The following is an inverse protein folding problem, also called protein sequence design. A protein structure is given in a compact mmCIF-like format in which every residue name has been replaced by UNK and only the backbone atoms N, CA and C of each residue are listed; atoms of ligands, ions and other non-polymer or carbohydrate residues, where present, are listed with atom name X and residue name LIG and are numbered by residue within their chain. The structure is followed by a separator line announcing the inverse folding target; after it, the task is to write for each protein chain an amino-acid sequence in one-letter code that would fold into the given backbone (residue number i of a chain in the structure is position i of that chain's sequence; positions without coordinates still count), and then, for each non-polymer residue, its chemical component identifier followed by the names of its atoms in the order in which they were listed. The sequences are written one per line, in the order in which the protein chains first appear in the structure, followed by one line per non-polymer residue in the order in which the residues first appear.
data_IF_790329029327
#
_entry.id   IF_790329029327
#
_cell.length_a   1.000
_cell.length_b   1.000
_cell.length_c   1.000
_cell.angle_alpha   90.00
_cell.angle_beta   90.00
_cell.angle_gamma   90.00
#
_symmetry.space_group_name_H-M   'P 1'
#
loop_
_entity.id
_entity.type
_entity.pdbx_description
1 polymer ?
#
# COMPACT_ATOMS: atom_id res chain seq x y z
N UNK A 1 -17.97 -24.48 -19.16
CA UNK A 1 -17.71 -22.96 -19.60
C UNK A 1 -18.43 -21.82 -19.60
N UNK A 2 -18.92 -20.97 -18.76
CA UNK A 2 -19.67 -20.19 -18.56
C UNK A 2 -19.21 -19.06 -19.59
N UNK A 3 -19.87 -18.57 -20.37
CA UNK A 3 -19.58 -17.75 -21.24
C UNK A 3 -20.25 -16.74 -21.00
N UNK A 4 -20.85 -16.36 -20.47
CA UNK A 4 -21.55 -15.53 -19.43
C UNK A 4 -22.35 -15.71 -18.55
N UNK A 5 -22.25 -14.41 -17.65
CA UNK A 5 -22.75 -14.92 -16.67
C UNK A 5 -22.79 -14.03 -15.33
N UNK A 6 -23.70 -13.59 -14.50
CA UNK A 6 -23.22 -12.68 -13.07
C UNK A 6 -23.15 -13.70 -11.60
N UNK A 7 -22.36 -13.83 -10.92
CA UNK A 7 -22.16 -14.61 -10.00
C UNK A 7 -22.44 -13.50 -8.89
N UNK A 8 -23.28 -13.75 -7.29
CA UNK A 8 -23.44 -12.71 -6.83
C UNK A 8 -23.64 -13.49 -5.70
N UNK A 9 -23.39 -12.81 -4.56
CA UNK A 9 -24.20 -13.86 -3.10
C UNK A 9 -22.78 -13.55 -2.23
N UNK A 10 -23.27 -14.40 -0.98
CA UNK A 10 -22.41 -15.01 0.27
C UNK A 10 -21.51 -15.82 0.02
N UNK A 11 -20.87 -16.57 0.00
CA UNK A 11 -19.63 -17.18 -0.04
C UNK A 11 -19.07 -17.74 0.97
N UNK A 12 -19.27 -18.58 2.47
CA UNK A 12 -18.47 -18.47 3.00
C UNK A 12 -17.71 -20.16 2.75
N UNK A 13 -16.26 -19.75 2.54
CA UNK A 13 -15.72 -20.91 2.87
C UNK A 13 -15.40 -21.57 3.89
N UNK A 14 -16.13 -22.55 4.40
CA UNK A 14 -14.92 -23.09 5.86
C UNK A 14 -13.89 -24.25 5.38
N UNK A 15 -12.79 -23.33 5.52
CA UNK A 15 -11.77 -24.25 5.70
C UNK A 15 -11.51 -25.53 6.51
N UNK A 16 -11.10 -26.61 6.31
CA UNK A 16 -10.83 -27.86 7.22
C UNK A 16 -9.30 -27.44 7.48
N UNK A 17 -8.73 -26.98 8.67
CA UNK A 17 -7.82 -26.65 9.15
C UNK A 17 -6.91 -28.05 8.92
N UNK A 18 -6.11 -27.86 7.99
CA UNK A 18 -4.67 -29.08 7.68
C UNK A 18 -3.98 -28.62 8.36
N UNK A 19 -2.41 -29.44 9.33
CA UNK A 19 -1.59 -29.11 9.30
C UNK A 19 -0.59 -29.10 7.83
N UNK A 20 -0.47 -28.32 7.73
CA UNK A 20 0.65 -28.04 5.97
C UNK A 20 1.94 -27.67 6.56
N UNK A 21 2.85 -28.63 6.02
CA UNK A 21 4.26 -28.16 6.21
C UNK A 21 4.49 -27.47 4.96
N UNK A 22 4.52 -26.05 5.62
CA UNK A 22 4.54 -24.86 4.50
C UNK A 22 5.94 -23.89 4.45
N UNK A 23 5.81 -23.40 3.51
CA UNK A 23 6.52 -22.01 2.98
C UNK A 23 6.11 -20.60 3.93
N UNK A 24 5.29 -21.31 5.24
CA UNK A 24 5.16 -19.97 6.29
C UNK A 24 3.39 -19.33 5.96
N UNK A 25 3.29 -19.73 4.68
CA UNK A 25 2.27 -19.50 4.69
C UNK A 25 1.05 -19.94 5.15
N UNK A 26 0.91 -20.88 6.12
CA UNK A 26 0.16 -21.08 7.33
C UNK A 26 -1.29 -22.04 6.19
N UNK A 27 -2.27 -22.43 7.26
CA UNK A 27 -3.14 -23.30 6.90
C UNK A 27 -4.25 -22.31 5.83
N UNK A 28 -3.80 -21.29 5.00
CA UNK A 28 -4.15 -20.80 3.33
C UNK A 28 -3.64 -21.76 2.47
N UNK A 29 -2.87 -22.80 2.58
CA UNK A 29 -2.95 -23.73 1.54
C UNK A 29 -3.75 -24.67 1.04
N UNK A 30 -4.47 -24.85 2.37
CA UNK A 30 -5.26 -26.05 2.04
C UNK A 30 -6.65 -25.66 1.54
N UNK A 31 -7.04 -24.43 1.66
CA UNK A 31 -8.15 -23.55 1.11
C UNK A 31 -8.74 -23.54 -0.22
N UNK A 32 -9.52 -23.73 -1.14
CA UNK A 32 -9.62 -23.76 -2.74
C UNK A 32 -10.07 -22.21 -2.66
N UNK A 33 -9.78 -22.11 -4.07
CA UNK A 33 -10.72 -20.41 -4.27
C UNK A 33 -11.75 -20.20 -4.01
N UNK A 34 -12.40 -19.04 -3.74
CA UNK A 34 -13.72 -18.77 -3.85
C UNK A 34 -14.34 -18.80 -5.38
N UNK A 35 -13.76 -17.84 -5.82
CA UNK A 35 -14.27 -17.93 -6.98
C UNK A 35 -13.16 -17.83 -7.98
N UNK A 36 -13.58 -18.47 -9.12
CA UNK A 36 -12.50 -19.57 -10.03
C UNK A 36 -13.04 -19.26 -11.51
N UNK A 37 -12.71 -17.98 -12.37
CA UNK A 37 -13.12 -17.90 -13.88
C UNK A 37 -11.88 -18.31 -14.52
N UNK A 38 -11.94 -19.48 -15.11
CA UNK A 38 -10.89 -19.92 -16.03
C UNK A 38 -11.50 -19.64 -17.46
N UNK A 39 -10.80 -19.00 -18.24
CA UNK A 39 -11.45 -18.95 -19.77
C UNK A 39 -12.47 -18.71 -19.51
N UNK A 40 -13.11 -17.76 -18.65
CA UNK A 40 -14.39 -17.11 -18.63
C UNK A 40 -14.55 -15.78 -19.73
N UNK A 41 -15.59 -15.13 -20.80
CA UNK A 41 -15.52 -14.01 -21.24
C UNK A 41 -17.23 -13.69 -20.54
N UNK A 42 -16.57 -12.22 -20.85
CA UNK A 42 -18.09 -11.30 -20.07
C UNK A 42 -18.45 -11.48 -18.42
N UNK A 43 -17.86 -12.18 -18.05
CA UNK A 43 -18.78 -12.70 -16.66
C UNK A 43 -18.26 -11.58 -15.64
N UNK A 44 -19.42 -11.48 -14.80
CA UNK A 44 -18.76 -10.38 -13.86
C UNK A 44 -19.36 -11.01 -11.97
N UNK A 45 -18.31 -10.64 -11.49
CA UNK A 45 -19.00 -10.95 -9.93
C UNK A 45 -18.88 -9.78 -9.08
N UNK A 46 -19.92 -9.60 -8.53
CA UNK A 46 -20.51 -8.67 -7.94
C UNK A 46 -21.22 -8.78 -6.57
N UNK A 47 -20.92 -7.63 -6.08
CA UNK A 47 -21.75 -8.28 -4.23
C UNK A 47 -21.39 -9.52 -3.43
N UNK A 48 -20.44 -9.57 -3.92
CA UNK A 48 -20.12 -11.32 -3.33
C UNK A 48 -18.98 -10.93 -1.53
N UNK A 49 -19.58 -11.86 -0.61
CA UNK A 49 -18.74 -11.79 -0.05
C UNK A 49 -18.07 -12.77 0.22
N UNK A 50 -16.54 -12.97 0.38
CA UNK A 50 -15.37 -14.05 0.69
C UNK A 50 -14.74 -13.70 1.24
N UNK A 51 -14.69 -14.78 2.29
CA UNK A 51 -13.82 -14.74 3.70
C UNK A 51 -12.68 -16.15 3.44
N UNK A 52 -11.58 -16.29 3.91
CA UNK A 52 -11.16 -17.49 4.64
C UNK A 52 -10.89 -18.34 3.46
N UNK A 53 -10.91 -17.57 2.13
CA UNK A 53 -9.97 -18.88 1.16
C UNK A 53 -8.87 -18.61 0.57
N UNK A 54 -8.05 -19.36 -0.70
CA UNK A 54 -6.78 -19.33 -0.72
C UNK A 54 -6.75 -18.63 -1.51
N UNK A 55 -7.57 -17.93 -2.86
CA UNK A 55 -7.77 -16.69 -3.48
C UNK A 55 -9.12 -16.74 -3.76
N UNK A 56 -9.61 -15.09 -3.24
CA UNK A 56 -11.07 -14.89 -3.61
C UNK A 56 -11.45 -14.96 -4.79
N UNK A 57 -11.54 -13.77 -5.20
CA UNK A 57 -12.18 -14.33 -6.60
C UNK A 57 -10.40 -14.45 -7.69
N UNK A 58 -10.06 -15.95 -8.21
CA UNK A 58 -9.18 -16.02 -9.41
C UNK A 58 -9.82 -15.72 -10.68
N UNK A 59 -8.97 -15.02 -11.71
CA UNK A 59 -9.03 -15.02 -13.29
C UNK A 59 -7.79 -15.48 -13.80
N UNK A 60 -8.36 -16.62 -14.50
CA UNK A 60 -7.50 -16.86 -15.77
C UNK A 60 -8.05 -16.60 -16.89
N UNK A 61 -6.70 -16.73 -17.91
CA UNK A 61 -7.03 -16.57 -19.28
C UNK A 61 -8.16 -16.13 -20.12
N UNK A 62 -8.93 -15.21 -19.50
CA UNK A 62 -10.47 -14.59 -19.46
C UNK A 62 -10.22 -13.67 -20.21
N UNK A 63 -11.28 -12.79 -21.10
CA UNK A 63 -11.70 -11.43 -21.28
C UNK A 63 -12.91 -10.95 -20.66
N UNK A 64 -12.50 -9.44 -20.56
CA UNK A 64 -14.15 -8.75 -20.57
C UNK A 64 -14.83 -8.91 -19.25
N UNK A 65 -13.95 -9.42 -18.07
CA UNK A 65 -14.49 -9.94 -16.45
C UNK A 65 -14.53 -8.23 -16.14
N UNK A 66 -15.45 -8.36 -15.30
CA UNK A 66 -16.03 -7.24 -14.07
C UNK A 66 -16.48 -7.90 -12.98
N UNK A 67 -15.18 -6.97 -11.63
CA UNK A 67 -15.24 -7.16 -10.16
C UNK A 67 -15.66 -6.14 -9.54
N UNK A 68 -16.76 -6.21 -9.50
CA UNK A 68 -17.38 -4.50 -8.46
C UNK A 68 -18.58 -4.63 -6.97
N UNK A 69 -17.64 -4.51 -6.54
CA UNK A 69 -18.53 -4.18 -4.90
C UNK A 69 -18.44 -5.13 -3.96
N UNK A 70 -17.29 -6.21 -4.47
CA UNK A 70 -17.02 -7.70 -3.55
C UNK A 70 -16.67 -7.00 -2.27
N UNK A 71 -16.46 -8.06 -1.42
CA UNK A 71 -15.88 -7.86 -0.27
C UNK A 71 -14.99 -9.49 0.28
N UNK A 72 -13.86 -8.91 0.25
CA UNK A 72 -13.00 -10.11 0.26
C UNK A 72 -12.01 -10.09 1.63
N UNK A 73 -11.84 -11.34 2.01
CA UNK A 73 -11.26 -10.88 3.20
C UNK A 73 -10.59 -12.20 4.02
N UNK A 74 -9.39 -11.91 4.74
CA UNK A 74 -8.89 -13.32 4.96
C UNK A 74 -8.04 -13.93 4.70
N UNK A 75 -7.51 -13.87 3.23
CA UNK A 75 -7.69 -14.80 2.02
C UNK A 75 -6.26 -14.66 1.46
N UNK A 76 -5.16 -15.49 1.06
CA UNK A 76 -4.12 -15.15 0.12
C UNK A 76 -4.20 -14.28 -0.27
N UNK A 77 -4.26 -14.33 -1.61
CA UNK A 77 -5.18 -12.90 -2.67
C UNK A 77 -6.14 -12.77 -2.32
N UNK A 78 -6.46 -11.47 -2.35
CA UNK A 78 -8.25 -11.65 -2.27
C UNK A 78 -9.00 -11.07 -4.10
N UNK A 79 -7.77 -10.41 -4.98
CA UNK A 79 -8.14 -10.91 -6.41
C UNK A 79 -6.74 -11.51 -7.32
N UNK A 80 -6.84 -12.58 -7.73
CA UNK A 80 -5.74 -12.94 -8.75
C UNK A 80 -6.58 -13.13 -10.02
N UNK A 81 -4.85 -12.25 -10.71
CA UNK A 81 -5.31 -12.25 -12.13
C UNK A 81 -4.01 -12.66 -13.08
N UNK A 82 -4.42 -13.57 -13.78
CA UNK A 82 -3.48 -14.24 -14.43
C UNK A 82 -3.79 -14.47 -16.10
N UNK A 83 -3.03 -13.65 -17.20
CA UNK A 83 -3.39 -13.73 -18.40
C UNK A 83 -4.67 -13.20 -18.93
N UNK A 84 -5.70 -12.43 -17.99
CA UNK A 84 -6.76 -12.01 -18.46
C UNK A 84 -6.42 -10.76 -19.23
N UNK A 85 -7.77 -10.10 -20.03
CA UNK A 85 -7.54 -9.32 -20.90
C UNK A 85 -8.58 -8.37 -20.78
N UNK A 86 -8.97 -7.23 -20.60
CA UNK A 86 -9.71 -6.00 -20.61
C UNK A 86 -10.51 -6.51 -19.47
N UNK A 87 -10.07 -6.57 -18.27
CA UNK A 87 -10.18 -6.49 -16.91
C UNK A 87 -11.05 -5.81 -16.07
N UNK A 88 -11.83 -5.36 -15.49
CA UNK A 88 -12.24 -4.26 -14.41
C UNK A 88 -12.47 -4.54 -12.86
N UNK A 89 -12.04 -3.97 -12.14
CA UNK A 89 -11.48 -4.50 -10.52
C UNK A 89 -12.02 -3.23 -10.11
N UNK A 90 -13.65 -3.26 -9.60
CA UNK A 90 -14.17 -1.88 -9.47
C UNK A 90 -14.94 -1.80 -7.93
N UNK A 91 -15.21 -1.03 -7.09
CA UNK A 91 -15.21 -0.77 -5.77
C UNK A 91 -15.41 -1.75 -4.67
N UNK A 92 -14.34 -2.29 -4.67
CA UNK A 92 -14.21 -3.76 -4.03
C UNK A 92 -13.39 -3.29 -2.74
N UNK A 93 -14.17 -3.68 -1.60
CA UNK A 93 -13.23 -3.75 -0.18
C UNK A 93 -12.37 -5.03 0.30
N UNK A 94 -11.46 -4.91 0.50
CA UNK A 94 -9.60 -6.17 0.23
C UNK A 94 -9.29 -5.79 1.68
N UNK A 95 -9.69 -6.63 2.56
CA UNK A 95 -9.21 -6.49 3.86
C UNK A 95 -8.58 -7.75 4.42
N UNK A 96 -7.36 -7.75 5.25
CA UNK A 96 -6.55 -8.75 6.07
C UNK A 96 -6.15 -9.57 5.33
N UNK A 97 -5.88 -9.42 3.35
CA UNK A 97 -5.44 -10.66 2.97
C UNK A 97 -3.80 -10.56 3.15
N UNK A 98 -3.35 -11.41 2.40
CA UNK A 98 -1.56 -11.77 2.54
C UNK A 98 -1.64 -10.67 1.15
N UNK A 99 -2.14 -10.65 0.04
CA UNK A 99 -2.22 -9.19 -0.85
C UNK A 99 -3.44 -9.16 -1.52
N UNK A 100 -3.57 -7.89 -1.53
CA UNK A 100 -5.00 -7.37 -1.78
C UNK A 100 -5.07 -8.35 -3.48
N UNK A 101 -4.84 -6.79 -4.79
CA UNK A 101 -4.85 -7.51 -5.90
C UNK A 101 -3.67 -7.66 -6.45
N UNK A 102 -3.79 -8.84 -7.19
CA UNK A 102 -2.17 -9.27 -7.86
C UNK A 102 -2.57 -9.68 -9.14
N UNK A 103 -1.86 -8.38 -10.13
CA UNK A 103 -2.18 -8.79 -11.58
C UNK A 103 -1.04 -9.13 -12.17
N UNK A 104 -0.58 -10.32 -12.92
CA UNK A 104 0.11 -11.06 -13.51
C UNK A 104 -0.09 -11.86 -15.19
N UNK A 105 0.69 -10.77 -15.96
CA UNK A 105 0.34 -10.92 -17.29
C UNK A 105 -0.68 -10.55 -18.17
N UNK A 106 -0.95 -10.14 -19.47
CA UNK A 106 -2.08 -9.94 -20.12
C UNK A 106 -2.36 -8.51 -19.99
N UNK A 107 -3.67 -8.22 -19.49
CA UNK A 107 -4.10 -6.83 -19.40
C UNK A 107 -4.47 -6.19 -21.12
N UNK A 108 -5.46 -4.69 -20.95
CA UNK A 108 -5.02 -3.84 -19.71
C UNK A 108 -6.42 -4.56 -18.90
N UNK A 109 -6.12 -3.77 -17.88
CA UNK A 109 -6.95 -3.76 -16.45
C UNK A 109 -6.71 -2.70 -16.13
N UNK A 110 -8.50 -2.41 -15.49
CA UNK A 110 -8.63 -1.16 -14.91
C UNK A 110 -9.29 -1.51 -13.77
N UNK A 111 -8.41 -0.55 -12.35
CA UNK A 111 -8.31 -1.14 -11.19
C UNK A 111 -9.03 0.38 -10.32
N UNK A 112 -10.13 0.86 -10.33
CA UNK A 112 -11.06 1.82 -9.77
C UNK A 112 -11.89 1.91 -8.47
N UNK A 113 -11.36 2.85 -7.70
CA UNK A 113 -12.26 3.11 -6.52
C UNK A 113 -12.42 2.05 -5.49
N UNK A 114 -11.62 0.65 -5.20
CA UNK A 114 -11.42 -0.18 -4.01
C UNK A 114 -10.59 0.43 -3.21
N UNK A 115 -11.14 -0.21 -1.81
CA UNK A 115 -10.05 -0.20 -0.60
C UNK A 115 -9.30 -1.17 -0.34
N UNK A 116 -8.18 -1.27 -0.08
CA UNK A 116 -7.16 -2.46 -0.10
C UNK A 116 -6.45 -1.87 1.37
N UNK A 117 -7.13 -2.94 2.23
CA UNK A 117 -6.27 -2.33 3.54
C UNK A 117 -5.29 -3.76 4.58
N UNK A 118 -4.58 -3.62 5.19
CA UNK A 118 -4.59 -4.43 6.29
C UNK A 118 -3.58 -5.46 5.41
N UNK A 119 -3.47 -5.68 3.91
CA UNK A 119 -2.75 -6.74 3.43
C UNK A 119 -1.25 -7.24 4.24
N UNK A 120 -1.09 -8.11 4.43
CA UNK A 120 0.14 -8.65 5.13
C UNK A 120 0.43 -9.25 6.36
N UNK A 121 0.70 -10.51 6.87
CA UNK A 121 1.82 -10.77 7.92
C UNK A 121 2.77 -10.71 7.68
N UNK A 122 3.45 -10.68 8.75
CA UNK A 122 5.32 -10.87 8.47
C UNK A 122 5.81 -10.23 7.48
N UNK A 123 6.76 -11.15 6.83
CA UNK A 123 7.56 -10.81 5.63
C UNK A 123 6.66 -10.59 4.26
N UNK A 124 5.72 -10.93 4.21
CA UNK A 124 5.35 -10.47 2.63
C UNK A 124 3.95 -9.26 3.06
N UNK A 125 3.54 -9.02 2.14
CA UNK A 125 1.83 -8.10 1.99
C UNK A 125 2.35 -6.67 1.48
N UNK A 126 0.81 -6.59 -0.26
CA UNK A 126 0.76 -6.12 -1.09
C UNK A 126 -0.37 -5.82 -0.96
N UNK A 127 -0.85 -4.24 -0.59
CA UNK A 127 -2.12 -3.95 -1.24
C UNK A 127 -2.28 -4.18 -2.67
N UNK A 128 -1.41 -3.90 -4.03
CA UNK A 128 -1.74 -4.39 -5.04
C UNK A 128 0.00 -4.74 -5.66
N UNK A 129 -0.24 -5.92 -6.74
CA UNK A 129 0.88 -6.32 -7.71
C UNK A 129 0.46 -5.85 -8.91
N UNK A 130 1.36 -4.90 -9.81
CA UNK A 130 1.23 -5.06 -11.42
C UNK A 130 2.70 -6.06 -11.58
N UNK A 131 3.10 -7.18 -12.02
CA UNK A 131 3.63 -8.00 -12.66
C UNK A 131 3.64 -8.31 -14.51
N UNK A 132 4.73 -7.36 -15.33
CA UNK A 132 4.76 -7.91 -16.27
C UNK A 132 3.18 -7.70 -16.97
N UNK A 133 2.34 -7.08 -16.83
CA UNK A 133 0.88 -6.65 -16.99
C UNK A 133 0.76 -5.26 -17.94
N UNK A 134 0.79 -5.27 -19.20
CA UNK A 134 0.43 -3.86 -20.55
C UNK A 134 -0.95 -3.37 -19.90
N UNK A 135 -1.01 -1.70 -20.12
CA UNK A 135 -2.04 -1.14 -19.84
C UNK A 135 -3.05 -0.97 -18.63
N UNK A 136 -1.97 -0.95 -17.60
CA UNK A 136 -2.71 -0.93 -15.59
C UNK A 136 -3.12 0.32 -15.87
N UNK A 137 -4.35 0.46 -15.61
CA UNK A 137 -4.68 1.81 -14.86
C UNK A 137 -5.36 1.41 -13.56
N UNK A 138 -4.69 2.52 -12.39
CA UNK A 138 -5.03 2.30 -10.68
C UNK A 138 -5.54 3.61 -10.80
N UNK A 139 -6.65 3.85 -10.28
CA UNK A 139 -7.57 5.20 -10.12
C UNK A 139 -8.31 5.31 -9.10
N UNK A 140 -8.15 6.48 -8.03
CA UNK A 140 -9.07 6.43 -7.15
C UNK A 140 -9.39 5.39 -5.83
N UNK A 141 -8.12 4.57 -5.55
CA UNK A 141 -8.17 3.40 -4.91
C UNK A 141 -7.57 4.31 -3.82
N UNK A 142 -7.58 3.37 -2.47
CA UNK A 142 -7.30 3.04 -1.08
C UNK A 142 -6.29 1.81 -1.08
N UNK A 143 -5.00 2.33 -0.46
CA UNK A 143 -4.23 1.47 -0.46
C UNK A 143 -3.52 1.83 0.97
N UNK A 144 -3.98 1.31 1.80
CA UNK A 144 -3.22 1.46 3.66
C UNK A 144 -3.20 0.75 4.32
N UNK A 145 -2.68 0.50 5.73
CA UNK A 145 -1.98 -0.28 6.41
C UNK A 145 -1.50 -1.07 5.68
N UNK A 146 -0.93 -1.29 4.68
CA UNK A 146 -0.49 -2.47 3.46
C UNK A 146 0.69 -2.78 4.28
N UNK A 147 1.55 -4.19 3.81
CA UNK A 147 3.62 -3.84 4.23
C UNK A 147 3.69 -2.87 2.74
N UNK A 148 3.50 -3.26 1.74
CA UNK A 148 3.88 -2.63 0.84
C UNK A 148 2.36 -1.84 -0.24
N UNK A 149 2.07 -0.47 -0.27
CA UNK A 149 1.01 -0.37 -1.14
C UNK A 149 1.15 -0.89 -2.24
N UNK A 150 1.96 -0.70 -3.33
CA UNK A 150 1.63 -0.83 -4.30
C UNK A 150 3.39 -1.32 -5.08
N UNK A 151 3.13 -2.40 -5.80
CA UNK A 151 4.56 -3.34 -6.13
C UNK A 151 4.47 -3.15 -7.70
N UNK A 152 5.08 -2.34 -8.61
CA UNK A 152 4.85 -2.59 -9.72
C UNK A 152 6.45 -3.08 -10.73
N UNK A 153 6.12 -4.13 -11.14
CA UNK A 153 7.19 -4.71 -11.62
C UNK A 153 7.17 -5.11 -13.36
N UNK A 154 8.30 -4.40 -14.36
CA UNK A 154 8.05 -4.46 -15.36
C UNK A 154 6.90 -3.82 -15.80
N UNK A 155 5.58 -3.72 -15.48
CA UNK A 155 4.96 -3.33 -15.73
C UNK A 155 4.76 -2.41 -17.24
N UNK A 156 4.35 -2.82 -18.66
CA UNK A 156 4.39 -2.44 -19.33
C UNK A 156 5.48 -2.77 -20.59
N UNK A 157 6.26 -3.14 -19.93
CA UNK A 157 7.49 -3.45 -21.16
C UNK A 157 6.96 -4.76 -21.94
N UNK A 158 6.36 -5.79 -21.82
CA UNK A 158 5.69 -6.91 -22.45
C UNK A 158 5.12 -6.97 -23.24
N UNK A 159 3.97 -5.49 -23.42
CA UNK A 159 2.76 -5.20 -23.82
C UNK A 159 2.74 -3.70 -24.79
N UNK A 160 3.83 -3.04 -24.35
CA UNK A 160 4.39 -1.75 -24.80
C UNK A 160 2.72 -0.65 -24.69
N UNK A 161 2.62 -0.42 -23.50
CA UNK A 161 1.96 -0.03 -22.92
C UNK A 161 1.77 0.43 -21.40
N UNK A 162 2.08 1.67 -20.57
CA UNK A 162 2.49 2.41 -19.88
C UNK A 162 1.47 1.80 -18.47
N UNK A 163 1.88 1.78 -17.29
CA UNK A 163 0.88 2.22 -16.41
C UNK A 163 0.60 3.64 -15.95
N UNK A 164 -0.51 3.81 -15.51
CA UNK A 164 -0.86 4.88 -14.98
C UNK A 164 -1.54 4.34 -13.63
N UNK A 165 -1.06 5.93 -12.88
CA UNK A 165 -1.41 5.31 -11.29
C UNK A 165 -1.99 7.06 -10.97
N UNK A 166 -3.17 7.32 -10.87
CA UNK A 166 -3.66 8.64 -11.11
C UNK A 166 -5.01 8.29 -9.70
N UNK A 167 -4.83 9.58 -8.60
CA UNK A 167 -5.87 10.03 -7.96
C UNK A 167 -6.05 9.19 -7.16
N UNK A 168 -4.62 8.14 -6.80
CA UNK A 168 -5.10 7.26 -5.55
C UNK A 168 -4.47 7.73 -4.17
N UNK A 169 -5.24 7.11 -2.87
CA UNK A 169 -4.15 7.65 -2.02
C UNK A 169 -3.42 6.28 -1.32
N UNK A 170 -2.20 6.05 -0.99
CA UNK A 170 -1.51 5.60 -0.40
C UNK A 170 -0.62 5.90 0.58
N UNK A 171 -1.70 4.90 2.02
CA UNK A 171 -1.22 5.63 3.37
C UNK A 171 -1.27 4.76 4.58
N UNK A 172 -0.05 5.23 5.15
CA UNK A 172 0.22 4.10 6.34
C UNK A 172 1.02 3.19 6.22
N UNK A 173 1.36 2.80 4.85
CA UNK A 173 2.11 1.15 4.67
C UNK A 173 3.68 1.80 4.79
N UNK A 174 4.20 0.51 5.42
CA UNK A 174 5.72 0.50 5.41
C UNK A 174 6.59 1.16 4.05
N UNK A 175 6.08 0.53 2.89
CA UNK A 175 7.00 1.30 1.91
C UNK A 175 5.41 1.76 0.79
N UNK A 176 5.18 3.04 0.17
CA UNK A 176 3.83 3.43 -0.17
C UNK A 176 4.51 2.99 -1.76
N UNK A 177 5.51 3.09 -2.48
CA UNK A 177 5.43 2.27 -4.00
C UNK A 177 6.80 1.61 -3.50
N UNK A 178 6.75 0.65 -4.35
CA UNK A 178 7.85 -0.27 -4.91
C UNK A 178 8.13 -0.57 -6.27
N UNK A 179 9.11 -0.04 -6.58
CA UNK A 179 9.58 0.09 -8.61
C UNK A 179 10.55 -0.55 -8.50
N UNK A 180 10.80 -1.79 -9.59
CA UNK A 180 11.86 -1.93 -10.22
C UNK A 180 12.31 -1.05 -11.57
N UNK A 181 13.56 -0.20 -11.74
CA UNK A 181 14.27 0.42 -12.78
C UNK A 181 13.48 0.70 -14.20
N UNK A 182 13.15 -0.73 -14.54
CA UNK A 182 12.60 -0.74 -15.63
C UNK A 182 10.76 -0.56 -15.95
N UNK A 183 10.49 -0.41 -15.05
CA UNK A 183 8.84 0.20 -14.64
C UNK A 183 8.55 1.10 -15.11
N UNK A 184 7.71 0.93 -16.47
CA UNK A 184 7.28 2.45 -17.36
C UNK A 184 5.96 2.52 -16.36
N UNK A 185 5.67 3.56 -15.50
CA UNK A 185 4.62 4.38 -14.67
C UNK A 185 4.73 5.76 -14.91
N UNK A 186 3.44 5.97 -14.74
CA UNK A 186 3.15 7.22 -14.41
C UNK A 186 2.27 7.38 -13.54
N UNK A 187 3.18 8.12 -12.32
CA UNK A 187 2.32 9.00 -10.80
C UNK A 187 1.54 10.45 -11.19
N UNK A 188 0.32 10.45 -11.35
CA UNK A 188 -0.09 11.41 -10.89
C UNK A 188 -1.42 11.94 -10.19
N UNK A 189 -1.91 13.39 -9.38
CA UNK A 189 -2.69 13.20 -8.62
C UNK A 189 -3.17 12.47 -7.41
N UNK A 190 -1.69 11.77 -7.09
CA UNK A 190 -1.85 10.75 -5.75
C UNK A 190 -1.79 11.48 -4.84
N UNK A 191 -1.86 10.95 -3.72
CA UNK A 191 -1.48 11.41 -2.22
C UNK A 191 -1.03 9.99 -1.51
N UNK A 192 0.77 10.83 -1.41
CA UNK A 192 1.01 9.92 -0.36
C UNK A 192 1.41 10.36 0.96
N UNK A 193 0.79 9.33 1.99
CA UNK A 193 0.19 9.72 3.28
C UNK A 193 0.37 9.36 4.12
N UNK A 194 1.94 9.09 4.92
CA UNK A 194 2.51 8.98 6.15
C UNK A 194 3.33 7.27 6.08
N UNK A 195 3.51 6.96 4.76
CA UNK A 195 4.26 5.69 4.25
C UNK A 195 5.69 5.76 5.30
N UNK A 196 6.08 4.94 5.77
CA UNK A 196 7.51 4.74 6.23
C UNK A 196 8.62 5.36 5.60
N UNK A 197 8.27 4.58 4.34
CA UNK A 197 9.19 5.25 3.06
C UNK A 197 8.20 5.30 1.90
N UNK A 198 8.33 6.10 1.45
CA UNK A 198 7.04 6.60 0.12
C UNK A 198 7.52 6.03 -1.22
N UNK A 199 8.45 5.61 -1.25
CA UNK A 199 9.12 4.93 -2.60
C UNK A 199 10.80 4.13 -2.57
N UNK A 200 10.47 2.71 -2.87
CA UNK A 200 11.60 2.25 -2.78
C UNK A 200 11.82 1.61 -4.29
N UNK A 201 13.13 1.47 -4.57
CA UNK A 201 13.21 1.84 -6.11
C UNK A 201 14.21 -0.21 -5.67
N UNK A 202 13.88 -0.68 -6.17
CA UNK A 202 14.56 -2.28 -5.94
C UNK A 202 14.93 -2.90 -7.59
N UNK A 203 16.20 -2.60 -7.20
CA UNK A 203 17.59 -2.87 -8.07
C UNK A 203 18.11 -1.38 -8.28
N UNK A 204 18.96 -1.47 -9.22
CA UNK A 204 19.99 -0.64 -9.52
C UNK A 204 20.24 0.18 -11.10
N UNK A 205 19.75 1.56 -10.89
CA UNK A 205 19.76 2.12 -12.70
C UNK A 205 19.01 3.02 -11.72
N UNK A 206 18.86 3.73 -13.12
CA UNK A 206 17.43 5.26 -13.26
C UNK A 206 16.47 4.51 -13.36
N UNK A 207 15.52 5.15 -12.25
CA UNK A 207 14.06 4.83 -12.49
C UNK A 207 13.50 5.56 -14.72
N UNK A 208 12.34 4.47 -14.94
CA UNK A 208 11.93 5.09 -16.02
C UNK A 208 10.21 5.61 -15.63
N UNK A 209 10.47 5.58 -14.37
CA UNK A 209 8.53 6.02 -13.90
C UNK A 209 8.93 7.55 -14.06
N UNK A 210 7.83 8.05 -14.01
CA UNK A 210 7.58 9.68 -14.38
C UNK A 210 6.67 10.18 -12.67
N UNK A 211 6.56 10.81 -12.49
CA UNK A 211 5.75 11.27 -11.71
C UNK A 211 5.09 12.71 -11.12
N UNK A 212 4.78 13.23 -12.61
CA UNK A 212 3.88 13.59 -12.85
C UNK A 212 3.09 13.31 -14.68
N UNK A 213 2.16 14.27 -14.70
CA UNK A 213 1.70 14.27 -16.32
C UNK A 213 0.92 15.60 -16.16
N UNK A 214 1.59 16.33 -17.43
CA UNK A 214 0.87 17.65 -17.69
C UNK A 214 2.06 18.16 -16.10
N UNK A 215 1.25 19.61 -16.00
CA UNK A 215 1.81 20.54 -14.52
C UNK A 215 0.99 19.39 -13.16
N UNK A 216 0.48 18.45 -13.34
CA UNK A 216 -0.13 17.46 -12.37
C UNK A 216 0.80 16.15 -11.72
N UNK A 217 1.45 16.76 -10.20
CA UNK A 217 2.05 16.23 -9.84
C UNK A 217 1.80 15.01 -8.66
N UNK A 218 2.29 14.75 -7.38
CA UNK A 218 1.30 14.03 -6.75
C UNK A 218 1.41 15.05 -5.02
N UNK A 219 0.71 14.72 -3.90
CA UNK A 219 0.54 15.13 -2.45
C UNK A 219 1.70 14.32 -1.81
N UNK A 220 2.71 14.62 -1.62
CA UNK A 220 3.89 13.90 -0.25
C UNK A 220 3.72 14.49 1.31
N UNK A 221 3.13 13.91 1.87
CA UNK A 221 2.85 14.37 3.45
C UNK A 221 4.36 14.14 4.35
N UNK A 222 5.78 14.42 3.54
CA UNK A 222 6.91 15.04 4.27
C UNK A 222 7.45 15.71 2.78
N UNK A 223 6.83 16.46 2.20
CA UNK A 223 6.66 17.72 1.43
C UNK A 223 7.18 18.97 2.21
N UNK A 224 8.63 19.72 2.09
CA UNK A 224 8.67 20.39 3.05
C UNK A 224 8.86 21.64 2.20
N UNK A 225 8.26 21.87 1.14
CA UNK A 225 8.56 23.26 -0.33
C UNK A 225 7.45 24.28 0.62
N UNK A 226 6.78 24.85 -0.18
CA UNK A 226 6.00 25.82 0.05
C UNK A 226 5.14 26.42 -1.75
N UNK A 227 4.33 27.12 -1.29
CA UNK A 227 3.34 27.50 -2.44
C UNK A 227 3.41 29.06 -2.61
N UNK A 228 4.20 30.32 -2.70
CA UNK A 228 4.17 31.51 -3.16
C UNK A 228 3.12 31.72 -3.45
N UNK A 229 2.92 31.31 -4.32
CA UNK A 229 1.75 31.46 -5.76
C UNK A 229 0.42 31.54 -4.88
N UNK A 230 -0.05 30.33 -4.05
CA UNK A 230 -1.24 29.81 -3.56
C UNK A 230 -2.13 29.09 -4.64
N UNK A 231 -1.39 28.58 -5.48
CA UNK A 231 -2.27 27.75 -6.23
C UNK A 231 -2.55 26.00 -6.91
N UNK A 232 -2.02 25.80 -5.35
CA UNK A 232 -1.86 24.51 -4.61
C UNK A 232 -0.41 23.72 -5.46
N UNK A 233 0.26 24.44 -5.96
CA UNK A 233 1.64 23.46 -6.33
C UNK A 233 2.66 24.12 -5.61
N UNK A 234 3.59 23.23 -5.02
CA UNK A 234 4.98 23.78 -4.35
C UNK A 234 5.80 24.50 -5.61
N UNK A 235 6.27 25.25 -5.02
CA UNK A 235 7.12 26.24 -5.80
C UNK A 235 8.67 25.10 -6.31
N UNK A 236 9.10 24.11 -4.97
CA UNK A 236 10.27 23.45 -5.14
C UNK A 236 9.71 21.91 -5.65
N UNK A 237 10.78 20.84 -6.24
CA UNK A 237 10.25 19.99 -6.70
C UNK A 237 10.49 19.19 -6.02
N UNK A 238 9.55 17.96 -5.25
CA UNK A 238 10.14 16.99 -4.61
C UNK A 238 10.82 15.89 -4.88
N UNK A 239 11.82 16.16 -4.78
CA UNK A 239 12.88 15.31 -4.70
C UNK A 239 13.79 14.13 -3.72
N UNK A 240 14.03 12.62 -4.19
CA UNK A 240 13.93 12.09 -3.25
C UNK A 240 14.88 10.83 -3.94
N UNK A 241 16.13 10.68 -2.94
CA UNK A 241 17.53 9.86 -3.46
C UNK A 241 17.23 8.39 -2.89
N UNK A 242 17.19 7.35 -3.90
CA UNK A 242 17.35 5.90 -3.75
C UNK A 242 18.36 5.02 -2.58
N UNK A 243 19.46 5.35 -2.61
CA UNK A 243 20.33 4.91 -1.47
C UNK A 243 19.91 4.46 -0.60
N UNK A 244 19.43 5.38 0.51
CA UNK A 244 18.46 4.61 1.48
C UNK A 244 17.71 3.59 1.35
N UNK A 245 16.92 3.66 0.38
CA UNK A 245 15.55 2.81 0.06
C UNK A 245 16.64 1.79 -0.86
N UNK A 246 17.53 1.67 -1.34
CA UNK A 246 18.54 0.61 -1.70
C UNK A 246 19.20 -0.19 -0.58
N UNK A 247 19.55 0.14 0.38
CA UNK A 247 20.42 -0.76 1.69
C UNK A 247 19.02 -1.50 2.41
N UNK A 248 17.94 -0.14 2.24
CA UNK A 248 16.26 -1.41 2.35
C UNK A 248 16.09 -2.71 1.91
N UNK A 249 16.30 -2.39 0.61
CA UNK A 249 15.71 -3.66 -0.63
C UNK A 249 17.04 -4.13 -0.65
N UNK A 250 17.94 -4.36 -0.04
CA UNK A 250 19.15 -5.21 0.02
C UNK A 250 19.29 -6.00 1.41
N UNK A 251 18.92 -5.42 2.36
CA UNK A 251 18.66 -5.97 3.29
C UNK A 251 16.80 -5.52 4.23
N UNK A 252 16.50 -6.48 4.36
CA UNK A 252 14.47 -6.38 4.73
C UNK A 252 14.66 -6.17 6.05
N UNK A 253 15.35 -6.47 6.70
CA UNK A 253 15.81 -6.53 8.48
C UNK A 253 16.30 -4.59 8.65
N UNK A 254 16.26 -4.17 7.88
CA UNK A 254 16.27 -2.67 7.92
C UNK A 254 15.07 -2.44 8.12
N UNK A 255 14.37 -2.57 7.46
CA UNK A 255 13.06 -2.28 7.55
C UNK A 255 12.55 -2.19 9.02
N UNK A 256 13.02 -2.62 10.44
CA UNK A 256 12.67 -3.11 11.58
C UNK A 256 13.14 -1.91 12.26
N UNK A 257 14.24 -0.94 11.37
CA UNK A 257 14.86 -0.04 12.44
C UNK A 257 14.89 1.36 11.51
N UNK A 258 13.56 1.10 10.44
CA UNK A 258 13.13 2.51 9.56
C UNK A 258 12.29 3.15 10.37
N UNK A 259 11.51 2.85 11.65
CA UNK A 259 10.55 3.70 12.49
C UNK A 259 11.65 4.27 13.75
N UNK A 260 12.78 4.27 13.47
CA UNK A 260 13.54 4.40 14.32
C UNK A 260 13.91 6.02 14.32
N UNK A 261 14.34 6.51 15.85
CA UNK A 261 15.02 8.00 15.05
C UNK A 261 16.35 8.18 14.33
N UNK A 262 17.31 7.09 14.66
CA UNK A 262 18.40 6.98 13.86
C UNK A 262 18.03 6.93 12.43
N UNK A 263 16.67 6.37 12.06
CA UNK A 263 16.96 6.06 10.56
C UNK A 263 16.55 7.34 10.08
N UNK A 264 15.61 8.15 10.73
CA UNK A 264 15.08 9.43 10.69
C UNK A 264 15.65 10.59 9.92
N UNK A 265 16.69 10.51 11.03
CA UNK A 265 17.74 11.11 11.12
C UNK A 265 18.89 10.80 9.53
N UNK A 266 19.24 9.45 9.28
CA UNK A 266 19.97 9.67 8.24
C UNK A 266 18.90 10.10 6.73
N UNK A 267 17.63 9.77 6.89
CA UNK A 267 17.45 10.26 5.57
C UNK A 267 16.97 11.78 5.65
N UNK A 268 16.62 12.58 6.63
CA UNK A 268 17.19 14.11 6.55
C UNK A 268 18.45 14.24 6.35
N UNK A 269 19.20 13.79 6.66
CA UNK A 269 20.85 14.01 6.24
C UNK A 269 21.27 13.68 4.71
N UNK A 270 20.52 12.48 4.28
CA UNK A 270 20.64 12.30 3.07
C UNK A 270 19.69 13.36 1.76
N UNK A 271 18.65 13.59 1.97
CA UNK A 271 17.91 14.41 1.54
C UNK A 271 18.55 16.00 1.40
N UNK A 272 19.95 16.45 2.40
CA UNK A 272 20.30 17.56 2.21
C UNK A 272 21.25 18.02 0.75
N UNK A 273 21.76 16.13 0.28
CA UNK A 273 22.59 16.27 -0.65
C UNK A 273 22.12 16.19 -2.08
N UNK A 274 21.73 16.48 -3.29
CA UNK A 274 21.26 16.70 -4.49
C UNK A 274 21.26 15.21 -4.59
N UNK A 275 20.93 14.24 -4.67
CA UNK A 275 20.74 13.35 -5.38
C UNK A 275 21.32 12.94 -6.98
N UNK A 276 22.32 12.41 -7.67
CA UNK A 276 22.88 12.41 -8.83
C UNK A 276 22.06 11.33 -9.56
N UNK A 277 21.03 10.96 -9.12
CA UNK A 277 19.98 10.10 -10.09
C UNK A 277 18.82 9.77 -8.72
N UNK A 278 17.86 10.51 -9.14
CA UNK A 278 16.31 10.59 -7.87
C UNK A 278 15.85 9.51 -8.42
N UNK A 279 14.92 8.76 -7.25
CA UNK A 279 14.40 7.97 -7.12
C UNK A 279 13.03 8.10 -7.61
N UNK A 280 12.61 9.99 -6.88
CA UNK A 280 11.48 10.08 -6.98
C UNK A 280 11.94 11.84 -7.49
N UNK A 281 11.51 12.51 -8.74
CA UNK A 281 11.79 13.86 -9.27
C UNK A 281 10.12 14.16 -9.85
N UNK A 282 9.41 14.75 -8.40
CA UNK A 282 8.14 15.53 -9.14
C UNK A 282 8.25 16.63 -9.18
N UNK A 283 8.08 17.35 -10.47
CA UNK A 283 8.52 19.11 -10.66
C UNK A 283 7.51 19.90 -10.43
N UNK A 284 6.30 19.14 -9.74
CA UNK A 284 4.70 19.90 -9.34
C UNK A 284 4.27 19.02 -8.15
N UNK A 285 4.94 19.20 -7.02
CA UNK A 285 4.49 18.72 -5.95
C UNK A 285 2.70 19.64 -5.25
N UNK A 286 1.87 18.82 -4.93
CA UNK A 286 0.99 19.26 -4.48
C UNK A 286 0.98 19.85 -3.24
N UNK A 287 0.48 20.75 -2.64
CA UNK A 287 0.57 21.52 -1.17
C UNK A 287 -0.35 20.70 -0.61
N UNK A 288 -1.72 20.07 -0.80
CA UNK A 288 -2.48 19.39 -0.25
C UNK A 288 -3.36 18.44 -1.01
N UNK A 289 -3.80 17.60 -0.37
CA UNK A 289 -3.99 15.74 -1.30
C UNK A 289 -5.78 16.36 -2.10
N UNK A 290 -5.96 15.81 -3.12
CA UNK A 290 -7.29 15.64 -3.40
C UNK A 290 -8.09 15.15 -3.32
N UNK A 291 -7.90 13.98 -2.36
CA UNK A 291 -9.02 13.17 -1.43
C UNK A 291 -8.87 13.42 -0.02
N UNK A 292 -10.40 14.12 0.62
CA UNK A 292 -10.32 14.79 1.81
C UNK A 292 -10.59 13.68 2.87
N UNK A 293 -10.43 12.25 2.34
CA UNK A 293 -11.15 11.38 3.28
C UNK A 293 -10.02 10.75 4.12
N UNK A 294 -8.85 10.40 4.18
CA UNK A 294 -7.91 9.77 4.68
C UNK A 294 -7.08 10.77 5.56
N UNK A 295 -7.10 12.51 4.76
CA UNK A 295 -6.78 13.71 6.48
C UNK A 295 -7.74 13.55 7.49
N UNK A 296 -8.87 13.02 7.26
CA UNK A 296 -9.92 12.93 8.87
C UNK A 296 -9.27 11.58 9.48
N UNK A 297 -8.81 10.85 8.94
CA UNK A 297 -8.61 9.61 10.09
C UNK A 297 -6.81 10.18 10.19
N UNK A 298 -5.83 10.84 10.04
CA UNK A 298 -4.68 10.92 10.83
C UNK A 298 -5.26 12.49 11.56
N UNK A 299 -6.25 13.00 11.59
CA UNK A 299 -6.76 13.74 12.67
C UNK A 299 -6.94 13.31 14.20
N UNK A 300 -6.87 12.44 14.12
CA UNK A 300 -7.07 11.53 15.71
C UNK A 300 -6.51 12.42 16.60
N UNK A 301 -6.75 13.09 17.33
CA UNK A 301 -6.21 14.07 18.10
C UNK A 301 -5.09 13.23 19.07
N UNK A 302 -3.93 13.62 18.41
CA UNK A 302 -2.57 13.36 19.17
C UNK A 302 -2.68 13.65 20.77
N UNK A 303 -3.34 12.78 21.75
CA UNK A 303 -3.26 13.10 23.02
C UNK A 303 -2.02 13.85 22.80
N UNK A 304 -2.02 15.33 23.43
CA UNK A 304 -0.54 16.00 23.56
C UNK A 304 0.70 15.51 24.65
N UNK A 305 1.83 15.09 23.81
CA UNK A 305 2.83 14.50 24.60
C UNK A 305 3.13 14.89 26.22
N UNK A 306 2.74 15.95 26.63
CA UNK A 306 2.61 16.45 27.81
C UNK A 306 1.80 15.81 28.96
N UNK A 307 0.54 15.20 28.58
CA UNK A 307 -0.24 14.42 29.28
C UNK A 307 0.54 13.44 29.80
N UNK A 308 1.04 12.38 28.98
CA UNK A 308 1.94 11.33 29.76
C UNK A 308 2.63 11.80 31.01
N UNK A 309 3.66 12.64 30.51
CA UNK A 309 4.56 13.04 31.29
C UNK A 309 3.99 14.04 32.19
N UNK A 310 3.17 14.85 32.68
CA UNK A 310 2.51 15.38 33.52
C UNK A 310 1.85 14.09 34.52
N UNK A 311 1.59 13.17 33.87
CA UNK A 311 0.56 12.00 34.79
C UNK A 311 1.72 11.59 35.52
N UNK A 312 3.14 10.87 34.73
CA UNK A 312 4.24 10.97 35.10
C UNK A 312 4.52 11.33 36.69
N UNK A 313 4.97 12.19 36.39
CA UNK A 313 5.19 13.72 37.51
C UNK A 313 4.18 13.33 38.53
N UNK A 314 3.12 13.15 38.03
CA UNK A 314 2.11 13.74 39.32
C UNK A 314 2.24 12.36 40.17
N UNK A 315 2.35 11.25 39.78
CA UNK A 315 3.02 10.08 40.56
C UNK A 315 3.99 9.69 41.18
N UNK A 316 5.16 10.73 40.72
CA UNK A 316 6.19 10.57 41.17
C UNK A 316 6.40 11.40 42.47
N UNK A 317 5.32 12.44 42.20
CA UNK A 317 5.56 13.53 43.61
C UNK A 317 4.46 12.52 44.43
N UNK A 318 3.55 11.79 44.34
CA UNK A 318 2.81 11.01 45.17
C UNK A 318 3.26 10.15 45.95
N UNK A 319 4.04 9.58 45.19
CA UNK A 319 4.65 8.72 45.89
C UNK A 319 6.20 9.22 46.60
N UNK A 320 6.60 10.09 46.55
CA UNK A 320 7.61 10.89 47.26
C UNK A 320 6.77 11.60 48.72
N UNK A 321 5.77 11.82 48.27
CA UNK A 321 5.21 12.23 49.92
C UNK A 321 4.30 11.52 50.31
N UNK A 322 4.08 10.41 50.03
CA UNK A 322 3.46 8.85 50.53
C UNK A 322 4.81 8.35 51.51
N UNK A 323 6.10 8.45 50.99
CA UNK A 323 7.35 7.94 51.58
C UNK A 323 7.67 8.75 52.78
N UNK A 324 7.07 9.92 52.84
CA UNK A 324 7.50 10.71 53.82
C UNK A 324 6.50 11.03 55.10
N UNK A 325 5.26 10.16 54.83
CA UNK A 325 4.74 9.68 56.15
C UNK A 325 4.31 8.71 56.75
N UNK A 326 5.67 7.90 56.03
CA UNK A 326 5.83 6.35 57.01
C UNK A 326 6.38 7.01 58.22
N UNK A 327 5.53 7.21 59.48
CA UNK A 327 6.10 6.87 61.08
C UNK A 327 7.15 5.87 61.14
N UNK A 328 8.77 5.79 61.61
CA UNK A 328 9.47 5.02 62.38
C UNK A 328 8.51 4.80 63.43
N UNK A 329 8.75 3.59 63.26
CA UNK A 329 7.98 2.96 64.63
C UNK A 329 9.42 3.04 65.87
N UNK A 330 9.05 3.71 66.95
CA UNK A 330 10.19 3.67 68.05
C UNK A 330 10.18 2.51 68.74
N UNK A 331 10.79 1.50 68.89
CA UNK A 331 11.05 0.78 69.94
C UNK A 331 11.73 1.11 71.02
N UNK A 332 10.77 0.83 72.01
CA UNK A 332 10.97 1.43 73.68
C UNK A 332 11.34 -0.22 74.43
#
# INVERSE_FOLDING_TARGET
MVSEGIISGELHATGTTGEGVGDGSGPTLLRGDGIWLFNAARATVRDCVLDTVRDGIYVSFGHDQVLVGNQILDSRYAVHNMYARNLTIDANTLRGNLSGIVMMYGGPVAVTGNTITDSGSGSTGFGAIVKDVGGVTLRGNVLADNRIGLDVDDAGRTVGAATLVDGNTIALNQVGVLLVPSADATFTSNAFIENTTQVVLNGTGETQATWASGDVGNYWSDYGGFDAQGDGTGDLPYVRSGRTAQLIAANPLLLALASGPAFRLLMSVEDRWAPTDPTVDDPYPMTQPLSPQMAAASSAPLLPLWIPGALMIAVGIGLLRGARRGKVPTYG
#
